data_IF_962592083189
#
_entry.id   IF_962592083189
#
_cell.length_a   1.000
_cell.length_b   1.000
_cell.length_c   1.000
_cell.angle_alpha   90.00
_cell.angle_beta   90.00
_cell.angle_gamma   90.00
#
_symmetry.space_group_name_H-M   'P 1'
#
loop_
_entity.id
_entity.type
_entity.pdbx_description
1 polymer ?
#
# COMPACT_ATOMS: atom_id res chain seq x y z
N UNK A 1 12.23 60.43 -26.72
CA UNK A 1 11.59 59.90 -24.82
C UNK A 1 11.05 58.54 -24.92
N UNK A 2 12.33 57.74 -24.40
CA UNK A 2 12.07 56.31 -23.87
C UNK A 2 10.29 55.97 -23.39
N UNK A 3 10.07 54.96 -23.33
CA UNK A 3 9.44 53.62 -22.32
C UNK A 3 8.73 52.78 -22.63
N UNK A 4 9.11 52.02 -23.18
CA UNK A 4 8.90 50.21 -23.08
C UNK A 4 8.12 49.88 -22.25
N UNK A 5 6.82 49.96 -22.29
CA UNK A 5 6.04 48.24 -21.35
C UNK A 5 5.26 47.17 -21.49
N UNK A 6 6.06 46.29 -21.76
CA UNK A 6 5.46 44.81 -22.29
C UNK A 6 4.60 44.66 -20.43
N UNK A 7 3.43 44.36 -20.60
CA UNK A 7 2.93 43.65 -19.35
C UNK A 7 2.08 42.47 -19.79
N UNK A 8 2.84 41.44 -19.82
CA UNK A 8 2.42 39.90 -20.09
C UNK A 8 1.54 39.95 -18.27
N UNK A 9 -0.14 39.35 -18.71
CA UNK A 9 -0.65 39.53 -17.75
C UNK A 9 -1.14 37.78 -17.71
N UNK A 10 -0.16 37.25 -17.11
CA UNK A 10 -0.14 36.20 -16.46
C UNK A 10 -1.47 34.92 -16.32
N UNK A 11 -1.62 34.44 -16.97
CA UNK A 11 -2.82 33.15 -16.86
C UNK A 11 -2.20 32.24 -16.26
N UNK A 12 -3.21 32.76 -15.03
CA UNK A 12 -2.86 31.80 -14.22
C UNK A 12 -4.32 30.50 -14.53
N UNK A 13 -4.06 29.36 -15.62
CA UNK A 13 -4.12 28.03 -15.92
C UNK A 13 -4.01 27.41 -14.53
N UNK A 14 -5.50 27.72 -13.37
CA UNK A 14 -5.38 27.21 -12.50
C UNK A 14 -6.43 25.66 -13.82
N UNK A 15 -5.55 24.83 -13.62
CA UNK A 15 -5.69 23.42 -14.12
C UNK A 15 -6.98 22.76 -13.69
N UNK A 16 -8.19 22.45 -13.45
CA UNK A 16 -9.03 21.99 -12.68
C UNK A 16 -8.58 20.35 -12.96
N UNK A 17 -7.77 20.03 -11.69
CA UNK A 17 -8.02 18.55 -11.82
C UNK A 17 -9.28 18.30 -11.61
N UNK A 18 -9.74 16.83 -12.62
CA UNK A 18 -11.10 16.96 -12.25
C UNK A 18 -10.78 15.66 -10.89
N UNK A 19 -11.28 15.22 -10.27
CA UNK A 19 -11.38 14.40 -9.25
C UNK A 19 -11.41 13.20 -9.69
N UNK A 20 -10.03 12.04 -9.71
CA UNK A 20 -10.17 11.37 -10.12
C UNK A 20 -11.19 10.40 -9.85
N UNK A 21 -11.86 9.34 -10.78
CA UNK A 21 -13.08 8.34 -9.64
C UNK A 21 -12.11 7.68 -8.91
N UNK A 22 -13.27 6.87 -7.89
CA UNK A 22 -12.94 6.02 -7.00
C UNK A 22 -12.32 4.15 -8.41
N UNK A 23 -11.92 3.74 -8.39
CA UNK A 23 -11.74 2.71 -9.00
C UNK A 23 -12.78 1.68 -8.73
N UNK A 24 -13.64 1.28 -9.40
CA UNK A 24 -14.74 0.40 -9.34
C UNK A 24 -14.65 -0.87 -8.93
N UNK A 25 -15.35 -1.20 -8.25
CA UNK A 25 -15.21 -2.30 -7.28
C UNK A 25 -16.07 -3.26 -7.26
N UNK A 26 -16.06 -4.68 -7.59
CA UNK A 26 -17.12 -5.48 -7.68
C UNK A 26 -16.93 -6.63 -6.96
N UNK A 27 -17.68 -7.40 -6.34
CA UNK A 27 -17.21 -8.30 -5.19
C UNK A 27 -18.55 -9.51 -5.55
N UNK A 28 -17.77 -10.64 -5.59
CA UNK A 28 -18.29 -12.41 -5.65
C UNK A 28 -17.87 -13.28 -4.82
N UNK A 29 -19.09 -13.92 -4.49
CA UNK A 29 -18.62 -14.58 -3.70
C UNK A 29 -18.14 -15.92 -4.58
N UNK A 30 -17.74 -17.36 -3.50
CA UNK A 30 -17.11 -18.27 -3.65
C UNK A 30 -17.10 -19.42 -3.28
N UNK A 31 -17.00 -20.55 -3.11
CA UNK A 31 -17.44 -22.27 -2.49
C UNK A 31 -16.28 -21.61 -1.19
N UNK A 32 -15.08 -20.99 -1.16
CA UNK A 32 -14.21 -20.81 -0.43
C UNK A 32 -13.79 -19.53 -0.26
N UNK A 33 -14.55 -18.36 -0.61
CA UNK A 33 -14.05 -16.94 0.05
C UNK A 33 -14.94 -16.48 -0.87
N UNK A 34 -14.15 -14.69 -1.16
CA UNK A 34 -14.88 -14.00 -2.00
C UNK A 34 -13.87 -14.33 -2.99
N UNK A 35 -14.18 -12.93 -4.20
CA UNK A 35 -13.34 -12.31 -5.35
C UNK A 35 -13.76 -10.82 -5.39
N UNK A 36 -12.30 -10.20 -5.32
CA UNK A 36 -13.15 -8.57 -5.82
C UNK A 36 -12.29 -8.54 -7.12
N UNK A 37 -12.91 -7.53 -7.39
CA UNK A 37 -12.45 -7.18 -8.66
C UNK A 37 -12.45 -5.82 -8.90
N UNK A 38 -11.22 -5.36 -9.00
CA UNK A 38 -10.70 -3.85 -9.01
C UNK A 38 -10.51 -3.28 -10.44
N UNK A 39 -11.50 -2.51 -10.85
CA UNK A 39 -11.49 -1.78 -12.36
C UNK A 39 -10.80 -0.38 -12.23
N UNK A 40 -9.58 0.15 -12.47
CA UNK A 40 -9.11 1.02 -12.42
C UNK A 40 -9.65 2.41 -14.02
N UNK A 41 -10.76 3.36 -13.08
CA UNK A 41 -11.63 3.65 -14.59
C UNK A 41 -10.63 5.22 -14.76
N UNK A 42 -9.23 5.73 -13.81
CA UNK A 42 -8.89 6.86 -14.05
C UNK A 42 -7.74 6.65 -15.67
N UNK A 43 -7.61 7.84 -16.20
CA UNK A 43 -6.46 7.77 -17.37
C UNK A 43 -5.21 7.28 -16.61
N UNK A 44 -5.42 6.92 -15.17
CA UNK A 44 -3.81 7.29 -14.69
C UNK A 44 -3.37 5.83 -13.92
N UNK A 45 -2.29 5.24 -13.87
CA UNK A 45 -2.08 3.80 -13.30
C UNK A 45 -2.91 4.13 -11.70
N UNK A 46 -3.38 3.05 -11.50
CA UNK A 46 -3.72 2.77 -9.88
C UNK A 46 -2.34 2.23 -9.32
N UNK A 47 -1.85 2.55 -7.98
CA UNK A 47 -0.95 2.71 -7.65
C UNK A 47 -1.10 2.08 -6.03
N UNK A 48 -2.12 2.43 -5.01
CA UNK A 48 -2.69 1.99 -3.67
C UNK A 48 -4.01 1.97 -3.88
N UNK A 49 -4.70 1.33 -2.98
CA UNK A 49 -5.90 1.56 -2.86
C UNK A 49 -6.85 0.14 -1.26
N UNK A 50 -7.91 1.24 -0.84
CA UNK A 50 -8.49 0.55 0.24
C UNK A 50 -9.60 0.37 0.06
N UNK A 51 -9.87 -1.16 0.36
CA UNK A 51 -11.37 -1.30 0.43
C UNK A 51 -11.76 -1.90 1.45
N UNK A 52 -12.92 -1.42 2.55
CA UNK A 52 -13.04 -2.18 3.39
C UNK A 52 -14.58 -2.65 4.23
N UNK A 53 -15.08 -3.38 4.87
CA UNK A 53 -16.28 -3.14 5.73
C UNK A 53 -16.68 -1.90 5.97
N UNK A 54 -17.73 -1.80 5.34
CA UNK A 54 -18.24 -0.17 6.13
C UNK A 54 -19.38 -0.16 6.65
N UNK A 55 -19.82 0.01 8.00
CA UNK A 55 -20.63 0.30 9.10
C UNK A 55 -22.00 -1.07 9.11
N UNK A 56 -20.79 -2.42 8.93
CA UNK A 56 -21.41 -3.82 9.34
C UNK A 56 -21.66 -4.10 10.65
N UNK A 57 -22.30 -4.59 11.03
CA UNK A 57 -22.22 -4.59 12.39
C UNK A 57 -21.40 -5.88 12.82
N UNK A 58 -20.56 -5.69 14.31
CA UNK A 58 -19.75 -6.94 14.79
C UNK A 58 -18.65 -7.33 13.93
N UNK A 59 -18.35 -7.25 12.77
CA UNK A 59 -17.68 -7.45 12.02
C UNK A 59 -16.39 -6.23 11.16
N UNK A 60 -15.30 -6.31 11.15
CA UNK A 60 -14.36 -5.62 10.43
C UNK A 60 -13.38 -6.26 9.37
N UNK A 61 -13.37 -5.74 8.25
CA UNK A 61 -12.18 -6.09 7.49
C UNK A 61 -11.59 -4.94 6.66
N UNK A 62 -10.73 -5.05 6.88
CA UNK A 62 -9.81 -4.17 5.85
C UNK A 62 -8.66 -4.33 4.86
N UNK A 63 -8.62 -4.10 3.52
CA UNK A 63 -8.02 -4.63 2.23
C UNK A 63 -7.01 -3.94 2.12
N UNK A 64 -5.63 -3.21 2.58
CA UNK A 64 -4.86 -2.43 1.55
C UNK A 64 -4.23 -3.11 1.15
N UNK A 65 -4.15 -2.39 -0.20
CA UNK A 65 -3.12 -2.60 -1.44
C UNK A 65 -2.07 -1.62 -1.88
N UNK A 66 -0.83 -2.46 -1.91
CA UNK A 66 0.25 -1.18 -2.46
C UNK A 66 0.88 -1.71 -3.90
N UNK A 67 0.41 -1.72 -4.74
CA UNK A 67 0.51 -2.13 -6.60
C UNK A 67 1.70 -1.04 -6.84
N UNK A 68 2.75 -0.48 -6.04
CA UNK A 68 3.52 0.78 -6.87
C UNK A 68 4.61 -0.43 -7.45
N UNK A 69 5.02 -1.59 -7.48
CA UNK A 69 5.55 -2.28 -8.37
C UNK A 69 4.63 -3.12 -9.53
N UNK A 70 3.53 -2.55 -9.66
CA UNK A 70 2.55 -3.70 -10.83
C UNK A 70 1.63 -2.69 -10.72
N UNK A 71 1.56 -1.40 -11.32
CA UNK A 71 0.21 -0.57 -10.75
C UNK A 71 -0.50 -1.40 -11.70
N UNK A 72 -2.15 -1.08 -11.79
CA UNK A 72 -3.01 -0.88 -12.47
C UNK A 72 -3.37 -0.02 -13.55
N UNK A 73 -2.88 -0.35 -14.35
CA UNK A 73 -3.31 0.28 -15.87
C UNK A 73 -4.16 0.75 -16.17
N UNK A 74 -5.01 2.10 -16.97
CA UNK A 74 -5.90 2.77 -17.12
C UNK A 74 -7.09 1.51 -18.00
N UNK A 75 -8.38 1.77 -17.64
CA UNK A 75 -9.04 0.40 -17.72
C UNK A 75 -9.24 -0.77 -18.15
N UNK A 76 -7.70 -1.19 -16.80
CA UNK A 76 -7.69 -2.39 -16.46
C UNK A 76 -8.31 -3.03 -15.08
N UNK A 77 -8.65 -4.19 -15.10
CA UNK A 77 -9.35 -5.16 -13.96
C UNK A 77 -8.63 -5.60 -13.24
N UNK A 78 -7.99 -5.65 -11.67
CA UNK A 78 -7.57 -7.02 -11.17
C UNK A 78 -8.26 -7.64 -10.62
N UNK A 79 -7.92 -9.24 -10.70
CA UNK A 79 -8.71 -9.80 -9.89
C UNK A 79 -7.82 -10.84 -8.70
N UNK A 80 -8.64 -10.49 -7.43
CA UNK A 80 -7.90 -11.02 -5.79
C UNK A 80 -8.93 -11.82 -5.81
N UNK A 81 -8.32 -12.59 -5.39
CA UNK A 81 -8.76 -13.84 -4.54
C UNK A 81 -8.96 -13.54 -3.10
N UNK A 82 -9.47 -13.62 -2.21
CA UNK A 82 -9.93 -13.17 -0.48
C UNK A 82 -10.23 -14.68 0.26
N UNK A 83 -9.82 -15.33 1.24
CA UNK A 83 -10.26 -16.54 1.74
C UNK A 83 -11.16 -16.15 2.64
N UNK A 84 -11.52 -15.09 3.29
CA UNK A 84 -12.72 -13.62 3.46
C UNK A 84 -14.15 -14.52 3.46
N UNK A 85 -14.85 -15.47 3.75
CA UNK A 85 -16.52 -15.44 3.41
C UNK A 85 -17.48 -14.14 3.30
N UNK A 86 -16.72 -13.23 4.30
CA UNK A 86 -17.89 -12.50 4.65
C UNK A 86 -18.35 -11.50 3.87
N UNK A 87 -17.24 -11.23 3.25
CA UNK A 87 -16.93 -9.74 2.32
C UNK A 87 -17.86 -10.03 1.04
N UNK A 88 -18.06 -11.83 0.84
CA UNK A 88 -19.07 -12.13 -0.45
C UNK A 88 -20.17 -12.01 0.04
N UNK A 89 -20.63 -12.17 1.11
CA UNK A 89 -21.84 -12.53 1.97
C UNK A 89 -22.76 -11.13 1.84
N UNK A 90 -22.32 -10.22 2.07
CA UNK A 90 -21.93 -8.90 2.85
C UNK A 90 -21.50 -7.95 1.51
N UNK A 91 -21.26 -7.58 0.23
CA UNK A 91 -21.29 -7.29 -0.48
C UNK A 91 -21.55 -5.89 -0.97
N UNK A 92 -23.03 -5.57 -0.49
CA UNK A 92 -22.96 -4.23 0.05
C UNK A 92 -22.42 -3.22 1.05
N UNK A 93 -21.96 -3.60 2.22
CA UNK A 93 -20.71 -3.34 2.84
C UNK A 93 -19.05 -3.12 2.48
N UNK A 94 -19.25 -3.44 1.47
CA UNK A 94 -17.81 -4.13 1.30
C UNK A 94 -17.53 -2.62 0.16
N UNK A 95 -16.85 -1.65 0.54
CA UNK A 95 -16.46 -0.11 -0.09
C UNK A 95 -14.95 0.40 -0.38
N UNK A 96 -14.68 0.66 -1.68
CA UNK A 96 -14.17 1.68 -1.86
C UNK A 96 -13.37 2.65 -1.73
N UNK A 97 -12.83 2.50 -0.22
CA UNK A 97 -12.50 3.93 0.64
C UNK A 97 -11.63 5.07 -0.10
N UNK A 98 -10.63 4.41 -0.44
CA UNK A 98 -9.39 5.32 -1.08
C UNK A 98 -8.67 5.01 -2.06
N UNK A 99 -7.72 5.77 -2.97
CA UNK A 99 -6.88 5.55 -4.22
C UNK A 99 -6.22 6.39 -4.21
N UNK A 100 -4.85 5.47 -4.57
CA UNK A 100 -3.49 6.57 -4.96
C UNK A 100 -3.05 6.71 -6.37
N UNK A 101 -3.11 7.15 -7.63
CA UNK A 101 -2.24 6.86 -8.46
C UNK A 101 -1.14 7.81 -8.97
N UNK A 102 -0.38 7.17 -10.18
CA UNK A 102 0.66 7.05 -10.77
C UNK A 102 1.40 8.49 -10.50
N UNK A 103 0.33 9.72 -10.86
CA UNK A 103 0.15 11.30 -11.53
C UNK A 103 0.83 11.52 -9.65
N UNK A 104 0.59 10.94 -8.64
CA UNK A 104 0.33 11.20 -7.39
C UNK A 104 -1.14 12.05 -6.70
N UNK A 105 -1.87 12.04 -7.96
CA UNK A 105 -3.47 12.18 -7.58
C UNK A 105 -3.91 11.11 -6.65
N UNK A 106 -5.53 11.47 -5.88
CA UNK A 106 -5.70 10.41 -4.82
C UNK A 106 -7.49 10.71 -4.92
N UNK A 107 -8.19 9.61 -4.83
CA UNK A 107 -9.97 9.66 -4.46
C UNK A 107 -10.20 8.89 -3.71
N UNK A 108 -11.05 9.52 -2.98
CA UNK A 108 -12.02 8.87 -1.77
C UNK A 108 -12.10 9.68 -0.07
N UNK A 109 -12.14 8.82 0.54
CA UNK A 109 -12.44 9.30 1.93
C UNK A 109 -11.27 10.35 2.55
N UNK A 110 -10.57 11.72 2.71
CA UNK A 110 -9.49 12.45 2.65
C UNK A 110 -8.73 11.58 3.76
N UNK A 111 -9.27 11.10 5.03
CA UNK A 111 -8.75 10.54 6.09
C UNK A 111 -8.42 9.05 5.80
N UNK A 112 -8.87 8.65 5.11
CA UNK A 112 -8.37 7.22 3.93
C UNK A 112 -7.03 7.53 3.16
N UNK A 113 -7.55 8.21 2.65
CA UNK A 113 -6.17 8.92 1.67
C UNK A 113 -4.62 8.94 2.70
N UNK A 114 -5.12 9.50 3.79
CA UNK A 114 -3.91 9.99 5.09
C UNK A 114 -3.53 8.82 5.16
N UNK A 115 -4.36 7.97 6.05
CA UNK A 115 -3.87 6.47 6.76
C UNK A 115 -2.99 5.56 5.04
N UNK A 116 -3.34 5.53 3.90
CA UNK A 116 -2.96 4.87 3.03
C UNK A 116 -1.61 5.81 2.99
N UNK A 117 -1.45 7.02 2.62
CA UNK A 117 0.21 7.88 1.94
C UNK A 117 0.78 6.99 3.49
N UNK A 118 0.28 7.58 4.79
CA UNK A 118 1.11 7.29 5.76
C UNK A 118 1.18 5.53 6.33
N UNK A 119 0.16 5.13 5.52
CA UNK A 119 1.70 3.44 5.41
C UNK A 119 2.01 3.00 4.51
N UNK A 120 2.48 3.57 3.60
CA UNK A 120 3.32 3.61 2.60
C UNK A 120 4.67 4.61 2.57
N UNK A 121 4.43 5.35 3.37
CA UNK A 121 5.43 5.79 4.25
C UNK A 121 6.38 5.25 5.00
N UNK A 122 5.83 4.96 6.15
CA UNK A 122 6.04 3.73 7.27
C UNK A 122 6.56 2.56 6.41
N UNK A 123 5.75 2.08 5.49
CA UNK A 123 6.18 0.38 4.58
C UNK A 123 7.46 1.22 4.16
N UNK A 124 8.18 2.33 4.19
CA UNK A 124 9.31 2.07 2.83
C UNK A 124 10.36 2.25 4.47
N UNK A 125 9.95 3.14 5.22
CA UNK A 125 11.00 3.06 6.76
C UNK A 125 11.29 1.86 6.71
N UNK A 126 10.13 0.65 6.64
CA UNK A 126 10.36 -0.59 7.29
C UNK A 126 11.18 -1.40 6.37
N UNK A 127 11.11 -1.56 4.93
CA UNK A 127 12.17 -1.59 3.80
C UNK A 127 13.50 -1.60 3.77
N UNK A 128 13.41 -0.20 4.38
CA UNK A 128 15.07 0.69 4.54
C UNK A 128 15.69 -0.35 5.54
N UNK A 129 15.18 -0.02 6.95
CA UNK A 129 15.75 -0.94 8.15
C UNK A 129 16.06 -2.55 8.06
N UNK A 130 15.30 -3.14 6.94
CA UNK A 130 15.51 -4.72 6.47
C UNK A 130 16.29 -4.54 5.73
N UNK A 131 16.95 -3.31 4.78
CA UNK A 131 17.87 -4.03 3.53
C UNK A 131 18.65 -3.58 4.21
N UNK A 132 18.96 -2.88 6.09
CA UNK A 132 20.51 -2.47 6.47
C UNK A 132 20.39 -3.58 7.70
N UNK A 133 19.37 -4.22 8.50
CA UNK A 133 19.52 -5.29 8.93
C UNK A 133 20.29 -6.82 8.25
N UNK A 134 19.74 -6.75 6.76
CA UNK A 134 20.14 -7.78 5.82
C UNK A 134 21.56 -7.65 5.36
N UNK A 135 22.07 -6.46 4.71
CA UNK A 135 23.44 -5.98 4.68
C UNK A 135 24.44 -6.15 5.72
N UNK A 136 24.29 -5.51 7.16
CA UNK A 136 24.66 -6.11 8.16
C UNK A 136 25.44 -7.18 8.59
N UNK A 137 23.91 -8.53 8.19
CA UNK A 137 23.95 -9.88 8.65
C UNK A 137 25.03 -10.37 7.44
N UNK A 138 25.09 -10.27 6.03
CA UNK A 138 25.80 -10.31 4.89
C UNK A 138 27.63 -10.12 5.38
N UNK A 139 27.51 -8.82 5.94
CA UNK A 139 28.86 -8.11 6.02
C UNK A 139 29.36 -9.24 7.13
N UNK A 140 28.51 -8.98 8.23
CA UNK A 140 28.72 -10.15 9.40
C UNK A 140 29.27 -12.08 8.97
N UNK A 141 28.73 -12.35 8.29
CA UNK A 141 28.62 -13.50 7.90
C UNK A 141 27.56 -14.25 8.97
N UNK A 142 26.65 -13.82 9.03
CA UNK A 142 25.43 -13.95 9.96
C UNK A 142 24.60 -15.52 9.49
N UNK A 143 24.92 -16.80 10.07
CA UNK A 143 24.01 -17.76 9.68
C UNK A 143 22.92 -17.36 9.02
N UNK A 144 22.14 -17.31 8.10
CA UNK A 144 20.90 -17.46 7.25
C UNK A 144 19.88 -17.67 8.42
N UNK A 145 19.94 -18.66 9.24
CA UNK A 145 18.91 -19.32 10.45
C UNK A 145 18.21 -18.10 11.57
N UNK A 146 19.71 -18.06 11.78
CA UNK A 146 19.87 -16.43 13.13
C UNK A 146 19.18 -15.44 12.53
N UNK A 147 19.65 -15.10 10.98
CA UNK A 147 18.82 -13.77 10.35
C UNK A 147 17.21 -14.10 10.31
N UNK A 148 16.70 -15.38 10.20
CA UNK A 148 15.20 -15.31 10.09
C UNK A 148 14.76 -15.11 11.70
N UNK A 149 15.64 -16.10 12.51
CA UNK A 149 14.92 -16.14 13.94
C UNK A 149 14.80 -14.65 14.51
N UNK A 150 15.96 -13.90 14.09
CA UNK A 150 15.66 -12.60 14.50
C UNK A 150 14.89 -11.60 14.06
N UNK A 151 14.24 -12.15 12.76
CA UNK A 151 13.48 -11.54 12.05
C UNK A 151 11.89 -11.72 12.38
N UNK A 152 11.75 -12.58 12.81
CA UNK A 152 10.33 -13.24 13.10
C UNK A 152 10.44 -12.64 14.85
N UNK A 153 11.34 -12.77 15.27
CA UNK A 153 11.16 -12.56 16.86
C UNK A 153 11.26 -10.55 16.67
N UNK A 154 11.44 -9.80 15.83
CA UNK A 154 11.23 -8.48 15.88
C UNK A 154 9.54 -8.47 15.44
N UNK A 155 9.30 -9.41 14.11
CA UNK A 155 7.57 -9.23 13.84
C UNK A 155 7.08 -9.51 15.12
N UNK A 156 7.34 -10.26 15.78
CA UNK A 156 6.45 -10.97 17.25
C UNK A 156 6.29 -9.39 18.25
N UNK A 157 7.35 -8.96 18.25
CA UNK A 157 7.38 -7.75 19.14
C UNK A 157 6.22 -6.49 18.59
N UNK A 158 6.26 -6.63 17.57
CA UNK A 158 5.09 -5.87 16.98
C UNK A 158 3.64 -6.52 16.90
N UNK A 159 3.23 -7.18 17.96
CA UNK A 159 2.02 -7.62 18.53
C UNK A 159 1.36 -6.36 19.60
N UNK A 160 0.17 -5.79 18.79
CA UNK A 160 -0.85 -5.09 20.17
C UNK A 160 -1.08 -5.20 21.08
N UNK A 161 -0.57 -4.20 22.35
CA UNK A 161 -1.16 -4.90 23.51
C UNK A 161 -2.44 -4.51 23.76
N UNK A 162 -3.27 -5.49 23.59
CA UNK A 162 -4.94 -5.37 24.21
C UNK A 162 -5.51 -5.62 22.79
N UNK A 163 -6.80 -4.61 23.24
CA UNK A 163 -7.76 -4.47 21.69
C UNK A 163 -7.52 -3.48 20.86
N UNK A 164 -6.33 -3.34 20.41
CA UNK A 164 -5.80 -2.29 19.16
C UNK A 164 -7.07 -1.35 18.56
N UNK A 165 -7.15 -0.18 18.53
CA UNK A 165 -7.74 0.74 17.74
C UNK A 165 -7.55 0.06 16.58
N UNK A 166 -8.66 -0.56 15.36
CA UNK A 166 -8.08 -0.78 13.97
C UNK A 166 -7.92 0.16 13.20
N UNK A 167 -8.67 1.26 13.19
CA UNK A 167 -8.28 2.61 12.40
C UNK A 167 -7.51 3.47 12.65
N UNK A 168 -6.77 3.71 13.57
CA UNK A 168 -5.71 4.36 13.97
C UNK A 168 -4.16 4.17 13.40
N UNK A 169 -3.90 5.18 12.74
CA UNK A 169 -2.80 5.05 12.22
C UNK A 169 -1.05 3.95 12.31
N UNK A 170 -1.22 4.11 14.31
CA UNK A 170 -0.21 3.44 14.78
C UNK A 170 -0.21 2.20 13.94
N UNK A 171 -1.90 1.70 14.40
CA UNK A 171 -2.63 0.23 14.08
C UNK A 171 -1.94 -0.32 12.87
N UNK A 172 -2.70 0.64 12.13
CA UNK A 172 -2.09 0.10 10.43
C UNK A 172 -0.72 0.05 9.81
N UNK A 173 -0.16 0.74 10.19
CA UNK A 173 1.23 1.00 10.34
C UNK A 173 2.18 -0.21 11.01
N UNK A 174 1.54 -0.67 12.43
CA UNK A 174 2.13 -1.87 13.31
C UNK A 174 1.89 -3.11 12.44
N UNK A 175 0.67 -2.92 11.77
CA UNK A 175 0.47 -4.06 10.86
C UNK A 175 0.87 -4.61 9.49
N UNK A 176 1.36 -3.50 8.82
CA UNK A 176 1.51 -3.20 7.67
C UNK A 176 3.71 -3.75 7.76
N UNK A 177 4.21 -2.99 8.76
CA UNK A 177 5.63 -3.38 8.95
C UNK A 177 5.70 -4.80 9.41
N UNK A 178 4.78 -5.30 10.18
CA UNK A 178 5.05 -7.05 10.80
C UNK A 178 4.83 -7.67 9.39
N UNK A 179 3.97 -7.65 8.84
CA UNK A 179 3.37 -8.66 7.86
C UNK A 179 4.92 -8.39 6.46
N UNK A 180 5.23 -7.17 6.34
CA UNK A 180 6.78 -7.30 5.25
C UNK A 180 7.67 -7.71 6.21
N UNK A 181 7.79 -7.81 7.45
CA UNK A 181 9.45 -8.50 8.39
C UNK A 181 8.87 -9.68 7.96
N UNK A 182 7.94 -10.15 8.42
CA UNK A 182 7.11 -12.10 8.22
C UNK A 182 7.77 -12.07 6.75
N UNK A 183 7.28 -11.73 6.27
CA UNK A 183 7.02 -12.18 4.44
C UNK A 183 8.73 -12.01 4.23
N UNK A 184 9.58 -10.79 4.39
CA UNK A 184 10.68 -10.87 4.15
C UNK A 184 11.70 -12.50 4.98
N UNK A 185 11.33 -12.48 6.20
CA UNK A 185 11.73 -13.63 6.81
C UNK A 185 11.01 -15.35 6.15
N UNK A 186 10.35 -15.05 5.46
CA UNK A 186 9.67 -16.29 4.73
C UNK A 186 10.26 -16.66 3.17
N UNK A 187 10.66 -14.89 2.83
CA UNK A 187 11.48 -15.03 1.53
C UNK A 187 13.23 -15.30 1.98
N UNK A 188 13.34 -15.33 3.01
CA UNK A 188 14.94 -15.87 2.86
C UNK A 188 15.15 -17.23 3.40
N UNK A 189 13.53 -18.12 3.97
CA UNK A 189 13.27 -19.67 3.89
C UNK A 189 13.33 -19.79 2.39
N UNK A 190 12.82 -19.34 1.16
CA UNK A 190 13.01 -19.75 -0.09
C UNK A 190 14.13 -19.07 -0.99
N UNK A 191 15.17 -18.10 -0.51
CA UNK A 191 16.34 -17.74 -1.20
C UNK A 191 17.09 -17.16 -0.66
N UNK A 192 18.14 -16.70 -1.63
CA UNK A 192 19.36 -16.47 -0.61
C UNK A 192 19.23 -15.21 0.07
N UNK A 193 20.33 -14.67 0.89
CA UNK A 193 20.10 -13.01 1.54
C UNK A 193 20.13 -12.49 0.26
N UNK A 194 21.19 -12.34 -1.08
CA UNK A 194 21.45 -11.76 -1.77
C UNK A 194 20.43 -11.14 -2.53
N UNK A 195 19.21 -12.13 -3.20
CA UNK A 195 18.03 -12.46 -3.92
C UNK A 195 17.27 -11.36 -2.75
N UNK A 196 17.01 -11.69 -1.61
CA UNK A 196 16.31 -11.29 -0.92
C UNK A 196 16.60 -9.80 -0.34
N UNK A 197 17.54 -9.20 -0.90
CA UNK A 197 17.91 -7.50 -0.65
C UNK A 197 17.93 -6.91 -2.05
N UNK A 198 18.18 -8.06 -3.12
CA UNK A 198 17.34 -7.27 -4.53
C UNK A 198 16.43 -6.94 -4.95
N UNK A 199 15.22 -7.91 -4.44
CA UNK A 199 13.76 -7.50 -4.06
C UNK A 199 13.50 -6.56 -3.15
N UNK A 200 13.87 -6.39 -2.04
CA UNK A 200 13.73 -5.20 -1.04
C UNK A 200 14.15 -4.04 -1.62
N UNK A 201 15.04 -4.27 -2.68
CA UNK A 201 15.88 -2.61 -2.88
C UNK A 201 15.19 -2.35 -4.15
N UNK A 202 14.85 -3.17 -4.79
CA UNK A 202 13.46 -2.98 -6.37
C UNK A 202 12.11 -2.20 -5.54
N UNK A 203 11.72 -3.07 -4.34
CA UNK A 203 10.93 -2.20 -3.32
C UNK A 203 10.75 -0.85 -2.92
N UNK A 204 11.87 -0.46 -2.43
CA UNK A 204 12.52 0.79 -1.86
C UNK A 204 12.68 1.70 -3.04
N UNK A 205 13.14 1.26 -3.70
CA UNK A 205 13.37 2.36 -5.10
C UNK A 205 11.88 2.31 -5.80
N UNK A 206 10.98 1.66 -5.80
CA UNK A 206 9.82 2.18 -6.33
C UNK A 206 8.68 2.69 -5.33
N UNK A 207 9.08 2.45 -4.03
CA UNK A 207 8.06 3.30 -3.10
C UNK A 207 8.56 4.48 -3.14
N UNK A 208 9.92 4.81 -2.86
CA UNK A 208 10.87 6.09 -2.93
C UNK A 208 10.64 6.87 -4.47
N UNK A 209 10.08 6.57 -5.53
CA UNK A 209 10.01 7.10 -6.89
C UNK A 209 8.45 7.26 -6.52
N UNK A 210 7.61 6.84 -5.53
CA UNK A 210 6.13 6.81 -6.15
C UNK A 210 5.35 8.19 -5.36
N UNK A 211 4.32 8.19 -6.16
CA UNK A 211 3.09 9.55 -5.69
C UNK A 211 2.67 9.46 -4.82
N UNK A 212 1.99 10.15 -3.73
CA UNK A 212 2.47 11.13 -3.38
C UNK A 212 3.95 11.28 -2.92
N UNK A 213 5.01 12.11 -2.95
CA UNK A 213 6.24 11.78 -2.36
C UNK A 213 6.05 11.56 -1.01
N UNK A 214 6.91 10.48 -0.53
CA UNK A 214 7.38 9.94 0.97
C UNK A 214 8.73 10.25 2.09
#
# INVERSE_FOLDING_TARGET
MSLKHISAACLMALAASAAQPLPELRVEPTAGGSVFYVKNGSPEPLTAYLIELVDYPGSYYALWQDEVSAPIAPGAEKRIQIANMTVGAVPDYVKMQAALYADGSSSGIPEKVTQLVERRRFTLQTTRELIGRLEKAQAAGTAKASVIADLKQWAESMQPQGRPNRNSQATINQAAARSLISDTAAGLDAHSIAETLAGLRASERALAASKPAL
#
